data_IF_252727439201
#
_entry.id   IF_252727439201
#
_cell.length_a   1.000
_cell.length_b   1.000
_cell.length_c   1.000
_cell.angle_alpha   90.00
_cell.angle_beta   90.00
_cell.angle_gamma   90.00
#
_symmetry.space_group_name_H-M   'P 1'
#
loop_
_entity.id
_entity.type
_entity.pdbx_description
1 polymer ?
#
# COMPACT_ATOMS: atom_id res chain seq x y z
N UNK A 1 -3.02 -13.31 30.95
CA UNK A 1 -2.16 -12.45 30.42
C UNK A 1 -2.38 -12.26 29.14
N UNK A 2 -3.58 -11.58 28.61
CA UNK A 2 -3.72 -11.67 26.81
C UNK A 2 -2.15 -11.03 25.96
N UNK A 3 -1.70 -11.73 25.26
CA UNK A 3 -0.44 -11.51 24.37
C UNK A 3 -1.12 -9.85 24.30
N UNK A 4 0.30 -8.88 24.17
CA UNK A 4 -0.23 -7.64 23.07
C UNK A 4 -0.44 -7.46 21.90
N UNK A 5 -1.23 -6.86 21.60
CA UNK A 5 -1.97 -7.03 20.02
C UNK A 5 -0.45 -6.07 19.18
N UNK A 6 -0.22 -6.63 17.78
CA UNK A 6 0.75 -5.80 17.36
C UNK A 6 1.39 -4.76 17.10
N UNK A 7 -0.32 -3.78 17.38
CA UNK A 7 -0.32 -2.77 17.38
C UNK A 7 0.34 -2.18 18.41
N UNK A 8 -0.01 -2.55 19.63
CA UNK A 8 0.38 -2.53 20.71
C UNK A 8 2.39 -2.10 20.92
N UNK A 9 2.51 -3.33 20.43
CA UNK A 9 4.14 -3.18 20.38
C UNK A 9 4.81 -2.52 19.29
N UNK A 10 3.95 -1.93 18.04
CA UNK A 10 4.73 -1.41 16.98
C UNK A 10 4.55 0.14 18.11
N UNK A 11 3.52 0.72 18.86
CA UNK A 11 3.75 1.84 19.18
C UNK A 11 4.84 2.04 20.46
N UNK A 12 4.72 0.90 21.54
CA UNK A 12 5.74 1.24 22.40
C UNK A 12 7.12 1.54 20.89
N UNK A 13 7.23 0.45 20.44
CA UNK A 13 8.98 0.41 19.79
C UNK A 13 9.27 2.23 18.80
N UNK A 14 7.47 2.28 18.09
CA UNK A 14 7.81 3.49 18.12
C UNK A 14 7.82 4.61 19.22
N UNK A 15 7.49 5.12 20.49
CA UNK A 15 7.70 5.45 21.64
C UNK A 15 9.44 5.59 21.71
N UNK A 16 9.68 4.66 21.90
CA UNK A 16 11.01 4.38 22.15
C UNK A 16 11.80 4.92 20.84
N UNK A 17 11.70 4.72 20.02
CA UNK A 17 12.89 4.78 18.72
C UNK A 17 12.51 6.54 18.14
N UNK A 18 11.20 7.13 17.98
CA UNK A 18 10.64 8.15 17.73
C UNK A 18 11.78 9.55 18.53
N UNK A 19 12.29 9.51 19.80
CA UNK A 19 13.22 10.38 20.34
C UNK A 19 14.37 10.17 19.70
N UNK A 20 14.53 9.20 19.24
CA UNK A 20 16.33 9.14 18.64
C UNK A 20 16.77 9.39 17.67
N UNK A 21 15.18 9.30 16.26
CA UNK A 21 15.17 10.00 15.29
C UNK A 21 15.25 11.21 15.43
N UNK A 22 16.02 12.17 14.71
CA UNK A 22 16.49 13.69 14.38
C UNK A 22 15.27 13.59 13.51
N UNK A 23 13.77 13.67 13.78
CA UNK A 23 12.86 13.89 12.94
C UNK A 23 13.04 15.87 12.59
N UNK A 24 12.14 16.11 11.80
CA UNK A 24 12.12 17.61 11.94
C UNK A 24 10.52 17.92 12.34
N UNK A 25 10.47 19.33 12.79
CA UNK A 25 10.12 19.61 13.73
C UNK A 25 8.34 19.68 12.84
N UNK A 26 7.37 18.71 13.78
CA UNK A 26 6.56 18.32 13.17
C UNK A 26 5.38 19.42 13.56
N UNK A 27 4.00 19.45 13.53
CA UNK A 27 2.58 19.96 13.63
C UNK A 27 2.86 19.88 15.12
N UNK A 28 3.27 19.01 16.28
CA UNK A 28 3.28 18.55 17.97
C UNK A 28 1.60 18.28 18.04
N UNK A 29 0.99 17.19 16.69
CA UNK A 29 0.18 16.53 17.13
C UNK A 29 0.15 15.20 17.88
N UNK A 30 1.21 14.63 17.81
CA UNK A 30 1.46 13.26 18.24
C UNK A 30 1.23 12.06 16.77
N UNK A 31 1.35 12.69 15.81
CA UNK A 31 1.03 11.66 14.57
C UNK A 31 2.29 11.38 14.15
N UNK A 32 3.38 11.67 14.99
CA UNK A 32 4.64 11.61 13.99
C UNK A 32 4.85 9.99 14.32
N UNK A 33 4.47 9.18 14.67
CA UNK A 33 4.81 7.38 14.94
C UNK A 33 4.05 6.96 13.54
N UNK A 34 3.03 7.55 13.32
CA UNK A 34 1.87 7.23 12.53
C UNK A 34 2.42 7.19 10.94
N UNK A 35 3.09 8.70 11.08
CA UNK A 35 3.89 9.10 9.85
C UNK A 35 4.73 7.95 9.46
N UNK A 36 6.02 7.54 10.25
CA UNK A 36 7.22 6.97 10.22
C UNK A 36 6.31 5.45 9.66
N UNK A 37 5.46 5.29 10.82
CA UNK A 37 4.87 3.68 9.70
C UNK A 37 4.30 4.14 8.77
N UNK A 38 3.71 4.97 7.99
CA UNK A 38 3.01 5.18 6.37
C UNK A 38 4.35 5.36 5.18
N UNK A 39 5.21 6.15 6.38
CA UNK A 39 6.87 5.59 5.28
C UNK A 39 6.97 4.52 4.66
N UNK A 40 7.36 4.00 5.99
CA UNK A 40 8.26 2.49 6.07
C UNK A 40 6.92 2.14 4.95
N UNK A 41 5.54 1.51 5.40
CA UNK A 41 4.56 1.08 4.50
C UNK A 41 4.99 1.37 2.97
N UNK A 42 4.88 2.78 2.63
CA UNK A 42 4.98 3.24 1.72
C UNK A 42 6.23 2.81 0.65
N UNK A 43 7.32 2.61 1.49
CA UNK A 43 8.66 2.08 0.88
C UNK A 43 8.72 0.92 0.79
N UNK A 44 8.22 -0.03 1.17
CA UNK A 44 8.02 -1.56 1.69
C UNK A 44 6.92 -2.22 -0.27
N UNK A 45 6.25 -1.18 -0.25
CA UNK A 45 4.92 -1.18 -1.65
C UNK A 45 5.54 -0.52 -2.96
N UNK A 46 6.53 -0.11 -2.56
CA UNK A 46 7.65 0.91 -3.95
C UNK A 46 8.76 -0.47 -4.11
N UNK A 47 9.55 -1.27 -3.16
CA UNK A 47 10.61 -1.95 -3.61
C UNK A 47 9.63 -3.17 -3.44
N UNK A 48 8.32 -3.54 -4.23
CA UNK A 48 7.65 -4.76 -4.59
C UNK A 48 7.23 -4.37 -5.93
N UNK A 49 7.25 -3.31 -6.48
CA UNK A 49 6.38 -2.89 -7.44
C UNK A 49 7.56 -4.06 -8.65
N UNK A 50 6.51 -4.49 -9.68
CA UNK A 50 7.11 -5.26 -10.48
C UNK A 50 7.21 -4.13 -11.79
N UNK A 51 7.26 -2.85 -11.67
CA UNK A 51 7.74 -1.86 -12.61
C UNK A 51 8.67 -0.94 -11.87
N UNK A 52 9.38 -1.34 -10.80
CA UNK A 52 10.82 -0.67 -9.85
C UNK A 52 11.63 -1.53 -10.01
N UNK A 53 12.47 -1.66 -10.96
CA UNK A 53 13.54 -1.82 -10.93
C UNK A 53 14.83 -1.82 -9.44
N UNK A 54 14.65 -0.49 -9.38
CA UNK A 54 15.58 0.22 -8.03
C UNK A 54 14.94 1.49 -7.33
N UNK A 55 14.48 1.41 -6.07
CA UNK A 55 14.46 2.48 -5.37
C UNK A 55 15.86 3.59 -5.06
N UNK A 56 15.69 4.58 -5.53
CA UNK A 56 16.20 5.49 -5.19
C UNK A 56 15.36 6.41 -4.27
N UNK A 57 16.74 7.65 -3.58
CA UNK A 57 15.82 7.93 -2.34
C UNK A 57 14.96 9.22 -3.38
N UNK A 58 15.33 9.87 -4.27
CA UNK A 58 15.14 11.22 -4.69
C UNK A 58 13.10 10.33 -5.64
N UNK A 59 13.55 8.96 -5.97
CA UNK A 59 12.50 8.09 -6.44
C UNK A 59 11.32 8.44 -5.33
N UNK A 60 11.99 7.59 -4.31
CA UNK A 60 10.80 7.34 -3.04
C UNK A 60 10.25 8.34 -2.75
N UNK A 61 10.92 9.82 -2.49
CA UNK A 61 10.31 10.70 -1.89
C UNK A 61 9.34 11.48 -2.94
N UNK A 62 9.96 11.16 -4.19
CA UNK A 62 8.99 11.88 -5.37
C UNK A 62 7.55 10.95 -5.35
N UNK A 63 7.38 9.87 -5.15
CA UNK A 63 6.67 8.50 -5.33
C UNK A 63 5.63 8.84 -4.17
N UNK A 64 6.22 8.77 -3.05
CA UNK A 64 5.07 9.10 -1.51
C UNK A 64 4.75 10.32 -1.76
N UNK A 65 5.85 11.54 -2.06
CA UNK A 65 4.71 12.60 -2.29
C UNK A 65 3.57 12.90 -2.80
N UNK A 66 3.75 12.37 -4.27
CA UNK A 66 2.65 12.09 -5.05
C UNK A 66 1.41 10.96 -4.85
N UNK A 67 1.63 9.83 -3.69
CA UNK A 67 0.81 9.23 -2.96
C UNK A 67 -0.11 9.61 -2.02
N UNK A 68 0.49 10.50 -1.28
CA UNK A 68 0.54 11.52 -0.10
C UNK A 68 -0.89 12.47 -0.63
N UNK A 69 -0.50 13.43 -1.96
CA UNK A 69 -1.54 13.79 -3.00
C UNK A 69 -2.57 13.34 -3.45
N UNK A 70 -2.51 12.48 -4.09
CA UNK A 70 -3.64 11.49 -4.70
C UNK A 70 -4.40 10.99 -3.41
N UNK A 71 -3.82 10.63 -2.22
CA UNK A 71 -4.38 10.36 -0.84
C UNK A 71 -5.19 11.29 0.07
N UNK A 72 -4.59 12.57 -0.01
CA UNK A 72 -5.15 13.71 0.56
C UNK A 72 -6.46 14.08 -0.52
N UNK A 73 -6.64 14.26 -1.53
CA UNK A 73 -7.57 14.44 -2.83
C UNK A 73 -8.65 13.40 -2.82
N UNK A 74 -8.52 11.70 -2.49
CA UNK A 74 -9.43 11.18 -2.13
C UNK A 74 -9.85 10.54 -0.58
N UNK A 75 -10.13 12.30 0.04
CA UNK A 75 -10.26 12.07 1.44
C UNK A 75 -9.76 10.77 1.81
N UNK A 76 -8.95 10.06 1.70
CA UNK A 76 -8.68 8.49 2.82
C UNK A 76 -8.55 8.96 4.33
N UNK A 77 -9.70 8.66 5.14
CA UNK A 77 -9.46 9.06 6.58
C UNK A 77 -8.43 9.04 7.25
N UNK A 78 -7.62 7.58 7.03
CA UNK A 78 -6.27 8.03 8.47
C UNK A 78 -4.94 8.66 7.60
N UNK A 79 -4.84 8.92 6.42
CA UNK A 79 -4.03 9.64 5.71
C UNK A 79 -3.96 10.85 6.13
N UNK A 80 -5.52 11.40 5.86
CA UNK A 80 -6.14 12.84 5.87
C UNK A 80 -5.83 13.21 7.40
N UNK A 81 -6.11 12.04 8.56
CA UNK A 81 -5.42 12.77 9.59
C UNK A 81 -4.23 12.55 9.88
N UNK A 82 -3.27 11.63 9.61
CA UNK A 82 -1.95 11.79 9.68
C UNK A 82 -1.44 12.75 8.90
N UNK A 83 -1.77 13.40 7.98
CA UNK A 83 -0.86 14.06 6.70
C UNK A 83 -1.48 15.71 6.42
N UNK A 84 -3.00 15.56 6.72
CA UNK A 84 -3.89 16.69 6.49
C UNK A 84 -3.09 17.81 6.61
N UNK A 85 -2.41 18.05 7.90
CA UNK A 85 -1.77 19.88 8.28
C UNK A 85 -0.51 19.96 8.05
N UNK A 86 -0.18 18.52 7.94
CA UNK A 86 1.69 18.57 8.40
C UNK A 86 2.01 18.39 6.66
N UNK A 87 1.16 17.94 5.95
CA UNK A 87 1.86 17.43 4.18
C UNK A 87 2.39 18.60 3.88
N UNK A 88 3.94 18.53 3.52
CA UNK A 88 5.03 19.24 2.63
C UNK A 88 6.11 18.35 1.94
N UNK A 89 6.01 18.24 0.65
CA UNK A 89 7.07 17.94 0.07
C UNK A 89 8.40 18.01 0.83
N UNK A 90 9.02 19.02 1.65
CA UNK A 90 10.18 19.46 2.65
C UNK A 90 10.05 18.95 3.49
N UNK A 91 9.04 18.58 4.14
CA UNK A 91 9.17 17.76 5.38
C UNK A 91 8.83 16.35 4.83
N UNK A 92 8.12 15.80 3.97
CA UNK A 92 8.64 14.46 3.88
C UNK A 92 9.91 13.92 3.18
N UNK A 93 10.56 14.77 2.32
CA UNK A 93 12.06 15.30 2.01
C UNK A 93 12.84 15.01 3.79
N UNK A 94 12.66 15.87 4.94
CA UNK A 94 14.05 15.49 5.68
C UNK A 94 12.94 14.80 6.74
N UNK A 95 11.87 14.09 7.29
CA UNK A 95 11.46 12.61 7.85
C UNK A 95 12.26 11.54 6.66
N UNK A 96 11.86 11.30 5.37
CA UNK A 96 12.59 10.60 4.70
C UNK A 96 14.36 10.53 5.18
N UNK A 97 15.00 10.93 5.01
CA UNK A 97 15.92 11.73 5.16
C UNK A 97 16.70 11.05 6.92
N UNK A 98 15.79 12.01 7.85
CA UNK A 98 16.16 10.93 9.24
C UNK A 98 16.21 9.62 9.06
N UNK A 99 14.97 9.41 8.96
CA UNK A 99 14.80 7.55 8.55
C UNK A 99 15.79 6.83 7.98
N UNK A 100 16.70 7.84 6.68
CA UNK A 100 17.75 7.08 6.38
C UNK A 100 19.40 7.26 7.49
N UNK A 101 19.11 8.09 7.94
CA UNK A 101 20.39 8.14 8.91
C UNK A 101 20.19 7.54 10.01
N UNK A 102 19.16 7.11 10.39
CA UNK A 102 19.06 5.65 11.96
C UNK A 102 18.45 4.80 11.22
N UNK A 103 19.56 4.42 10.28
CA UNK A 103 19.51 2.96 9.69
C UNK A 103 18.02 2.04 9.24
N UNK A 104 17.23 2.91 9.21
CA UNK A 104 16.05 2.15 8.82
C UNK A 104 15.85 1.67 7.17
N UNK A 105 17.00 2.17 6.41
CA UNK A 105 16.87 2.50 5.31
C UNK A 105 18.50 1.64 4.52
N UNK A 106 18.82 0.71 4.01
CA UNK A 106 20.33 0.76 3.89
C UNK A 106 20.65 1.70 2.34
N UNK A 107 21.39 1.76 1.99
CA UNK A 107 22.40 2.82 1.45
C UNK A 107 23.03 1.75 0.29
N UNK A 108 22.76 1.96 -0.78
CA UNK A 108 23.72 0.52 -1.60
C UNK A 108 24.16 1.11 -2.96
N UNK A 109 24.37 0.01 -3.96
CA UNK A 109 24.20 0.54 -5.18
C UNK A 109 23.82 -0.89 -5.94
N UNK A 110 23.44 -0.08 -6.95
CA UNK A 110 22.59 -1.79 -7.63
C UNK A 110 23.36 -1.35 -9.20
N UNK A 111 23.54 -2.42 -10.08
CA UNK A 111 23.91 -2.25 -11.07
C UNK A 111 23.13 -2.52 -12.31
N UNK A 112 22.02 -2.30 -12.54
CA UNK A 112 21.07 -3.18 -13.86
C UNK A 112 21.84 -3.03 -15.24
N UNK A 113 21.85 -3.81 -15.92
CA UNK A 113 22.03 -3.96 -17.88
C UNK A 113 21.12 -2.83 -18.30
N UNK A 114 21.07 -1.84 -18.66
CA UNK A 114 20.07 -1.32 -19.83
C UNK A 114 20.10 -1.92 -21.24
N UNK A 115 18.86 -2.83 -21.35
CA UNK A 115 18.50 -3.28 -22.04
C UNK A 115 18.81 -2.78 -23.64
N UNK A 116 18.74 -1.27 -23.74
CA UNK A 116 18.59 -0.92 -24.90
C UNK A 116 20.18 -0.89 -25.39
N UNK A 117 21.26 -0.32 -24.29
CA UNK A 117 22.16 -0.53 -24.56
C UNK A 117 23.66 -1.38 -24.31
N UNK A 118 23.12 -2.29 -23.29
CA UNK A 118 23.70 -3.21 -22.78
C UNK A 118 25.00 -3.07 -21.88
N UNK A 119 24.84 -1.43 -21.73
CA UNK A 119 25.74 -0.97 -20.85
C UNK A 119 25.29 -1.16 -19.15
N UNK A 120 25.94 -1.83 -17.96
CA UNK A 120 25.68 -1.51 -16.81
C UNK A 120 25.54 0.17 -16.66
N UNK A 121 24.63 0.32 -15.99
CA UNK A 121 24.54 1.52 -14.84
C UNK A 121 24.52 1.32 -13.53
N UNK A 122 25.41 1.59 -13.09
CA UNK A 122 25.12 2.00 -11.73
C UNK A 122 24.16 2.97 -10.72
N UNK A 123 22.88 2.25 -10.41
CA UNK A 123 22.46 3.12 -9.43
C UNK A 123 22.42 3.42 -7.92
N UNK A 124 22.05 4.27 -7.43
CA UNK A 124 21.96 4.51 -6.24
C UNK A 124 20.48 3.96 -5.40
N UNK A 125 21.05 3.01 -4.63
CA UNK A 125 19.73 2.08 -3.98
C UNK A 125 19.71 2.97 -2.23
N UNK A 126 18.11 2.76 -2.13
CA UNK A 126 17.62 3.07 -0.70
C UNK A 126 16.91 2.37 -0.06
N UNK A 127 17.09 1.08 0.07
CA UNK A 127 16.34 -0.03 0.51
C UNK A 127 16.25 -0.33 1.87
N UNK A 128 14.37 -0.66 2.32
CA UNK A 128 14.09 -0.49 3.91
C UNK A 128 15.32 -2.13 4.06
N UNK A 129 15.60 -1.16 5.53
CA UNK A 129 16.58 -2.43 6.19
C UNK A 129 15.61 -3.50 7.37
N UNK A 130 15.50 -4.87 6.36
CA UNK A 130 14.63 -5.85 7.22
C UNK A 130 14.73 -6.56 8.04
N UNK A 131 16.39 -5.91 9.06
CA UNK A 131 16.63 -6.21 9.65
C UNK A 131 16.71 -5.36 11.14
N UNK A 132 16.11 -4.53 10.65
CA UNK A 132 15.85 -3.11 11.82
C UNK A 132 14.12 -4.02 12.84
N UNK A 133 14.06 -4.11 13.76
CA UNK A 133 12.84 -4.55 14.27
C UNK A 133 11.55 -3.84 14.26
N UNK A 134 11.58 -2.08 14.10
CA UNK A 134 10.96 -1.28 13.90
C UNK A 134 9.90 -1.81 12.39
N UNK A 135 10.96 -2.00 11.11
CA UNK A 135 10.45 -2.10 9.82
C UNK A 135 9.45 -3.33 10.03
N UNK A 136 10.58 -4.35 10.36
CA UNK A 136 9.88 -5.85 10.83
C UNK A 136 8.11 -5.48 11.58
N UNK A 137 7.89 -5.22 12.34
CA UNK A 137 6.87 -4.49 13.08
C UNK A 137 5.65 -3.63 12.70
N UNK A 138 6.19 -2.80 11.91
CA UNK A 138 5.81 -1.79 10.92
C UNK A 138 4.80 -2.67 9.87
N UNK A 139 5.65 -3.51 9.40
CA UNK A 139 4.92 -4.40 8.03
C UNK A 139 4.03 -5.23 8.74
N UNK A 140 4.49 -6.26 9.75
CA UNK A 140 3.73 -7.15 10.46
C UNK A 140 2.04 -6.56 10.82
N UNK A 141 2.25 -5.51 11.23
CA UNK A 141 0.84 -4.81 11.96
C UNK A 141 0.21 -4.75 10.84
N UNK A 142 0.65 -3.78 9.68
CA UNK A 142 -0.07 -3.55 8.98
C UNK A 142 -0.31 -4.77 7.88
N UNK A 143 -0.05 -5.94 7.68
CA UNK A 143 -0.75 -7.26 7.32
C UNK A 143 -1.75 -8.07 7.77
N UNK A 144 -1.24 -8.08 9.47
CA UNK A 144 -2.38 -8.66 10.04
C UNK A 144 -3.48 -7.92 10.33
N UNK A 145 -3.50 -6.52 10.47
CA UNK A 145 -4.71 -5.81 10.07
C UNK A 145 -5.59 -5.54 9.06
N UNK A 146 -4.53 -6.59 7.64
CA UNK A 146 -5.28 -6.15 6.48
C UNK A 146 -5.81 -7.91 6.53
N UNK A 147 -5.49 -8.95 7.49
CA UNK A 147 -5.63 -10.02 7.32
C UNK A 147 -7.10 -10.48 8.32
N UNK A 148 -7.81 -9.70 8.62
CA UNK A 148 -8.85 -9.32 9.75
C UNK A 148 -9.93 -9.07 9.20
N UNK A 149 -10.75 -9.50 7.66
CA UNK A 149 -11.67 -8.71 7.82
C UNK A 149 -12.36 -10.19 6.63
N UNK A 150 -12.54 -11.65 7.70
CA UNK A 150 -13.27 -12.67 7.90
C UNK A 150 -14.80 -11.62 8.52
N UNK A 151 -15.87 -12.06 8.43
CA UNK A 151 -17.53 -11.45 9.07
C UNK A 151 -17.27 -13.07 10.17
N UNK A 152 -16.73 -12.33 11.15
CA UNK A 152 -17.28 -12.50 12.43
C UNK A 152 -19.04 -12.10 13.01
N UNK A 153 -19.43 -12.11 11.80
CA UNK A 153 -21.46 -11.79 11.72
C UNK A 153 -21.54 -12.91 12.24
N UNK A 154 -22.37 -12.59 13.79
CA UNK A 154 -22.83 -14.24 14.29
C UNK A 154 -24.04 -14.05 13.93
N UNK A 155 -24.72 -14.87 13.02
CA UNK A 155 -26.19 -14.78 12.74
C UNK A 155 -26.27 -16.13 13.16
N UNK A 156 -27.17 -16.98 14.38
CA UNK A 156 -27.61 -17.92 14.54
C UNK A 156 -29.04 -17.81 14.37
N UNK A 157 -29.57 -18.15 13.09
CA UNK A 157 -30.69 -18.81 13.23
C UNK A 157 -31.34 -19.80 12.34
N UNK A 158 -31.28 -21.02 12.75
CA UNK A 158 -31.59 -21.94 12.01
C UNK A 158 -33.08 -22.13 11.37
N UNK A 159 -33.57 -21.98 10.23
CA UNK A 159 -34.63 -23.07 10.39
C UNK A 159 -34.65 -23.90 8.80
N UNK A 160 -34.52 -24.72 9.30
CA UNK A 160 -35.06 -26.02 8.34
C UNK A 160 -36.28 -25.84 7.83
N UNK A 161 -36.43 -26.37 5.98
CA UNK A 161 -37.31 -26.38 5.48
C UNK A 161 -37.21 -27.08 3.43
N UNK A 162 -36.88 -28.02 3.31
CA UNK A 162 -37.10 -29.01 2.56
C UNK A 162 -36.97 -28.81 0.89
N UNK A 163 -36.75 -29.25 0.26
CA UNK A 163 -37.25 -29.81 -0.93
C UNK A 163 -38.40 -28.95 -2.32
N UNK A 164 -37.75 -29.30 -3.41
CA UNK A 164 -38.77 -29.53 -4.32
C UNK A 164 -37.74 -29.26 -5.70
N UNK A 165 -37.98 -30.61 -6.06
CA UNK A 165 -37.40 -30.47 -7.66
C UNK A 165 -38.58 -30.28 -8.13
N UNK A 166 -38.18 -29.73 -9.01
CA UNK A 166 -38.43 -29.71 -10.86
C UNK A 166 -38.08 -29.35 -12.01
N UNK A 167 -38.10 -30.72 -13.03
CA UNK A 167 -37.63 -30.65 -14.24
C UNK A 167 -38.17 -29.86 -15.17
N UNK A 168 -37.20 -29.23 -16.53
CA UNK A 168 -37.54 -28.85 -17.89
C UNK A 168 -39.09 -29.36 -18.26
N UNK A 169 -39.53 -29.55 -19.48
CA UNK A 169 -39.04 -28.67 -20.82
C UNK A 169 -39.66 -27.48 -21.27
N UNK A 170 -39.44 -27.16 -22.45
CA UNK A 170 -40.00 -26.43 -23.61
C UNK A 170 -39.20 -25.94 -24.53
N UNK A 171 -38.82 -26.56 -25.81
CA UNK A 171 -37.84 -26.61 -27.06
C UNK A 171 -38.90 -25.60 -27.77
N UNK A 172 -38.13 -24.66 -28.55
CA UNK A 172 -38.43 -24.28 -30.53
C UNK A 172 -37.86 -23.15 -30.77
N UNK A 173 -37.14 -23.29 -31.81
CA UNK A 173 -37.01 -22.42 -32.85
C UNK A 173 -36.02 -21.22 -33.21
N UNK A 174 -35.31 -21.48 -34.22
CA UNK A 174 -34.11 -20.58 -34.69
C UNK A 174 -34.99 -20.47 -35.81
N UNK A 175 -35.24 -19.14 -36.50
CA UNK A 175 -33.91 -18.87 -37.83
C UNK A 175 -33.36 -17.76 -37.86
N UNK A 176 -32.24 -18.28 -38.36
CA UNK A 176 -31.25 -17.29 -39.50
C UNK A 176 -31.70 -16.34 -39.85
N UNK A 177 -31.20 -15.06 -39.95
CA UNK A 177 -30.65 -14.00 -40.67
C UNK A 177 -30.51 -12.66 -40.60
N UNK A 178 -29.28 -11.85 -40.47
CA UNK A 178 -28.34 -10.53 -40.93
C UNK A 178 -28.88 -9.40 -41.02
N UNK A 179 -27.78 -8.52 -39.96
CA UNK A 179 -28.35 -7.48 -40.36
C UNK A 179 -27.12 -6.59 -39.25
N UNK A 180 -26.11 -6.37 -39.41
CA UNK A 180 -24.63 -5.11 -38.56
C UNK A 180 -25.72 -4.06 -39.07
N UNK A 181 -25.47 -3.57 -37.65
CA UNK A 181 -24.42 -2.13 -37.33
C UNK A 181 -23.92 -2.27 -36.78
N UNK A 182 -22.37 -2.05 -36.28
CA UNK A 182 -21.73 -2.41 -35.30
C UNK A 182 -21.88 -0.54 -34.68
N UNK A 183 -22.79 -0.90 -33.64
CA UNK A 183 -22.44 -0.04 -32.31
C UNK A 183 -21.24 -0.63 -31.52
N UNK A 184 -19.74 -0.52 -31.89
CA UNK A 184 -18.77 -0.06 -30.97
C UNK A 184 -18.91 0.78 -29.56
N UNK A 185 -20.18 -0.26 -28.96
CA UNK A 185 -19.67 0.44 -27.51
C UNK A 185 -18.46 0.34 -27.26
N UNK A 186 -17.96 1.40 -27.09
CA UNK A 186 -16.35 1.74 -26.77
C UNK A 186 -16.86 2.06 -24.76
N UNK A 187 -17.38 0.64 -24.30
CA UNK A 187 -16.55 0.32 -23.28
C UNK A 187 -15.34 -0.34 -23.26
N UNK A 188 -14.40 1.03 -23.27
CA UNK A 188 -12.95 1.14 -22.83
C UNK A 188 -13.24 1.15 -21.66
N UNK A 189 -13.41 0.06 -20.49
CA UNK A 189 -12.70 -0.12 -19.47
C UNK A 189 -11.60 -0.67 -19.34
N UNK A 190 -10.44 1.16 -19.46
CA UNK A 190 -9.49 1.44 -18.74
C UNK A 190 -9.32 0.54 -17.60
N UNK A 191 -8.42 -0.52 -17.36
CA UNK A 191 -8.43 -1.13 -16.32
C UNK A 191 -7.05 0.11 -16.39
N UNK A 192 -7.14 1.13 -15.66
CA UNK A 192 -6.30 1.63 -15.29
C UNK A 192 -5.60 0.99 -14.21
N UNK A 193 -4.58 1.10 -14.16
CA UNK A 193 -3.69 0.71 -13.50
C UNK A 193 -3.89 1.50 -12.06
N UNK A 194 -4.54 0.32 -10.97
CA UNK A 194 -4.87 0.60 -10.01
C UNK A 194 -3.56 1.79 -9.13
N UNK A 195 -4.22 3.31 -8.48
CA UNK A 195 -3.64 4.15 -8.30
C UNK A 195 -2.42 3.50 -7.40
N UNK A 196 -0.80 3.78 -7.31
CA UNK A 196 0.08 3.74 -5.91
C UNK A 196 -0.64 3.58 -4.49
N UNK A 197 -1.60 4.22 -4.22
CA UNK A 197 -2.17 4.42 -2.98
C UNK A 197 -3.30 3.35 -3.10
N UNK A 198 -4.14 3.54 -3.63
CA UNK A 198 -5.16 1.33 -3.97
C UNK A 198 -4.29 0.58 -3.84
N UNK A 199 -3.22 0.60 -3.93
CA UNK A 199 -2.20 -0.92 -3.65
C UNK A 199 -1.33 -0.67 -2.60
N UNK A 200 -1.61 0.43 -1.81
CA UNK A 200 -1.27 0.37 -0.86
C UNK A 200 -1.90 -0.53 0.68
N UNK A 201 -3.26 -0.43 -0.10
CA UNK A 201 -4.19 -1.25 1.04
C UNK A 201 -4.79 -2.69 0.29
N UNK A 202 -4.30 -3.15 -0.44
CA UNK A 202 -4.60 -4.66 -1.41
C UNK A 202 -3.63 -5.53 -0.27
N UNK A 203 -4.82 -6.59 0.09
CA UNK A 203 -4.38 -7.72 0.45
C UNK A 203 -3.14 -8.40 -0.32
N UNK A 204 -2.55 -8.62 -0.12
CA UNK A 204 -0.99 -9.73 -0.65
C UNK A 204 -1.77 -11.17 -0.86
N UNK A 205 -2.31 -11.50 -1.75
CA UNK A 205 -2.39 -12.42 -1.91
C UNK A 205 -1.29 -13.65 -2.62
#
# INVERSE_FOLDING_TARGET
VTPPTSSAELDALLAETLPQLDLPEGPGDGQDGGRVADLIVMADTLEHRDDVDHVAFNFLVGEVCQALEEALKADHEEITQRWGEAFSRMYVTKMVRSLGNADLFVRGWDSTPDQVSGRSRRHRTFLLNRENPLVQKALQTRWESTGYTEHAGEVSTAVDHEDLDFELPSDSDQPVTQGVPVEVSAEDSAKSDPSFFSRLFRSRG
#
